data_IF_407732851872
#
_entry.id   IF_407732851872
#
_cell.length_a   1.000
_cell.length_b   1.000
_cell.length_c   1.000
_cell.angle_alpha   90.00
_cell.angle_beta   90.00
_cell.angle_gamma   90.00
#
_symmetry.space_group_name_H-M   'P 1'
#
loop_
_entity.id
_entity.type
_entity.pdbx_description
1 polymer ?
#
# COMPACT_ATOMS: atom_id res chain seq x y z
N UNK A 1 9.46 -11.91 14.96
CA UNK A 1 9.77 -11.19 13.76
C UNK A 1 11.20 -10.69 13.07
N UNK A 2 11.23 -11.41 11.77
CA UNK A 2 12.42 -11.08 11.56
C UNK A 2 12.19 -10.05 10.72
N UNK A 3 13.07 -8.60 10.70
CA UNK A 3 12.96 -7.74 9.71
C UNK A 3 13.93 -7.73 8.82
N UNK A 4 14.25 -7.71 7.62
CA UNK A 4 14.75 -7.10 6.49
C UNK A 4 15.87 -5.68 6.89
N UNK A 5 16.12 -5.08 7.80
CA UNK A 5 16.12 -4.08 7.98
C UNK A 5 18.08 -3.97 7.87
N UNK A 6 18.14 -2.78 7.52
CA UNK A 6 19.76 -3.32 7.08
C UNK A 6 20.70 -2.49 7.99
N UNK A 7 21.29 -3.15 9.03
CA UNK A 7 22.14 -2.48 10.27
C UNK A 7 21.97 -1.31 10.08
N UNK A 8 22.76 -0.80 9.10
CA UNK A 8 23.74 0.16 9.24
C UNK A 8 22.84 1.36 8.69
N UNK A 9 21.37 1.70 8.76
CA UNK A 9 20.47 1.93 8.51
C UNK A 9 19.91 2.85 9.51
N UNK A 10 20.03 4.73 9.31
CA UNK A 10 18.91 5.29 10.31
C UNK A 10 17.44 4.69 10.86
N UNK A 11 17.07 4.08 9.91
CA UNK A 11 15.87 3.29 10.21
C UNK A 11 15.87 2.35 10.30
N UNK A 12 16.85 1.28 11.15
CA UNK A 12 16.86 0.24 11.19
C UNK A 12 17.45 0.47 12.86
N UNK A 13 17.96 2.25 13.49
CA UNK A 13 17.91 2.52 14.67
C UNK A 13 17.03 2.66 15.31
N UNK A 14 16.01 3.49 14.31
CA UNK A 14 15.04 3.94 14.43
C UNK A 14 13.72 2.50 15.22
N UNK A 15 14.10 2.06 14.07
CA UNK A 15 13.27 0.79 13.87
C UNK A 15 13.59 -0.03 15.66
N UNK A 16 14.84 -0.32 15.93
CA UNK A 16 15.57 -0.85 17.02
C UNK A 16 14.80 -0.73 17.82
N UNK A 17 15.21 1.30 18.45
CA UNK A 17 15.07 1.85 19.77
C UNK A 17 13.36 1.59 19.60
N UNK A 18 12.27 1.83 18.74
CA UNK A 18 11.02 1.86 18.68
C UNK A 18 10.70 0.40 19.19
N UNK A 19 11.20 -0.53 19.10
CA UNK A 19 11.39 -2.23 19.31
C UNK A 19 11.25 -2.10 20.58
N UNK A 20 12.23 -1.52 21.57
CA UNK A 20 13.17 -1.52 22.33
C UNK A 20 11.75 -0.78 23.41
N UNK A 21 11.59 0.40 23.25
CA UNK A 21 10.56 1.11 23.81
C UNK A 21 9.41 0.77 24.07
N UNK A 22 8.74 -0.07 23.33
CA UNK A 22 7.53 -0.23 23.50
C UNK A 22 7.19 -2.25 23.71
N UNK A 23 6.67 -2.59 24.63
CA UNK A 23 6.91 -4.06 24.96
C UNK A 23 6.22 -5.13 23.65
N UNK A 24 6.47 -5.96 23.52
CA UNK A 24 6.19 -6.89 22.60
C UNK A 24 4.25 -7.38 22.49
N UNK A 25 3.89 -7.37 23.87
CA UNK A 25 2.34 -7.19 23.94
C UNK A 25 1.63 -5.92 23.79
N UNK A 26 2.41 -4.89 23.53
CA UNK A 26 1.77 -3.70 23.41
C UNK A 26 1.67 -3.41 21.93
N UNK A 27 2.61 -4.01 21.23
CA UNK A 27 2.71 -3.98 19.83
C UNK A 27 1.38 -5.14 18.98
N UNK A 28 1.55 -6.45 19.67
CA UNK A 28 0.51 -7.13 19.13
C UNK A 28 -1.22 -6.70 19.53
N UNK A 29 -1.37 -6.10 20.53
CA UNK A 29 -2.59 -5.41 20.65
C UNK A 29 -2.79 -4.57 19.39
N UNK A 30 -1.89 -3.48 19.18
CA UNK A 30 -1.98 -2.95 17.70
C UNK A 30 -1.62 -3.63 16.51
N UNK A 31 -1.35 -4.59 16.98
CA UNK A 31 -1.33 -5.42 15.29
C UNK A 31 -2.78 -6.02 15.30
N UNK A 32 -3.43 -6.54 16.07
CA UNK A 32 -4.93 -6.60 16.73
C UNK A 32 -5.48 -5.70 16.12
N UNK A 33 -5.50 -4.68 16.75
CA UNK A 33 -6.45 -3.09 16.31
C UNK A 33 -6.28 -2.50 14.82
N UNK A 34 -4.85 -3.03 13.89
CA UNK A 34 -5.04 -2.65 12.85
C UNK A 34 -5.77 -3.58 11.75
N UNK A 35 -5.65 -4.90 12.14
CA UNK A 35 -6.34 -6.07 11.65
C UNK A 35 -7.93 -5.76 11.32
N UNK A 36 -8.66 -5.21 12.91
CA UNK A 36 -9.52 -5.10 13.01
C UNK A 36 -10.33 -3.64 12.09
N UNK A 37 -9.17 -3.18 11.73
CA UNK A 37 -9.75 -1.68 10.61
C UNK A 37 -9.09 -2.45 9.10
N UNK A 38 -8.90 -3.55 8.97
CA UNK A 38 -9.22 -4.17 7.71
C UNK A 38 -7.52 -4.16 6.91
N UNK A 39 -6.25 -3.76 8.07
CA UNK A 39 -5.50 -4.06 7.55
C UNK A 39 -4.97 -5.48 7.30
N UNK A 40 -4.10 -5.65 5.97
CA UNK A 40 -3.22 -7.18 5.83
C UNK A 40 -2.38 -6.92 6.83
N UNK A 41 -1.58 -7.80 7.48
CA UNK A 41 -0.04 -8.19 8.13
C UNK A 41 1.02 -7.44 7.31
N UNK A 42 1.58 -7.69 5.94
CA UNK A 42 1.83 -7.12 5.03
C UNK A 42 1.79 -5.67 5.23
N UNK A 43 0.49 -5.07 5.34
CA UNK A 43 0.37 -3.28 4.89
C UNK A 43 0.94 -2.58 6.60
N UNK A 44 0.90 -3.63 7.97
CA UNK A 44 1.32 -3.32 8.65
C UNK A 44 2.34 -3.24 8.99
N UNK A 45 2.97 -4.30 8.37
CA UNK A 45 4.65 -4.65 8.50
C UNK A 45 4.96 -3.62 7.53
N UNK A 46 4.22 -2.81 6.60
CA UNK A 46 4.99 -2.35 5.40
C UNK A 46 4.87 -1.08 5.85
N UNK A 47 3.99 -0.64 6.78
CA UNK A 47 3.77 0.38 7.30
C UNK A 47 4.87 0.85 8.41
N UNK A 48 4.93 -0.22 9.18
CA UNK A 48 6.36 -0.11 9.95
C UNK A 48 7.67 0.07 9.76
N UNK A 49 7.73 -0.47 8.56
CA UNK A 49 8.93 -0.04 7.91
C UNK A 49 9.03 1.00 7.54
N UNK A 50 8.16 1.57 6.79
CA UNK A 50 8.05 3.09 6.16
C UNK A 50 8.39 4.11 6.98
N UNK A 51 7.64 3.97 8.07
CA UNK A 51 7.71 5.25 9.17
C UNK A 51 7.37 3.98 10.81
N UNK A 52 8.47 3.97 11.39
CA UNK A 52 8.90 3.44 12.24
C UNK A 52 7.70 4.15 13.64
N UNK A 53 7.46 5.25 13.97
CA UNK A 53 6.84 5.95 14.73
C UNK A 53 5.24 5.25 14.56
N UNK A 54 5.08 4.55 13.27
CA UNK A 54 3.36 3.91 13.86
C UNK A 54 3.08 3.38 14.98
N UNK A 55 4.20 3.19 15.38
CA UNK A 55 4.34 2.14 17.01
C UNK A 55 3.97 3.06 18.21
N UNK A 56 4.08 4.30 18.01
CA UNK A 56 4.42 5.48 19.43
C UNK A 56 2.88 5.68 19.10
N UNK A 57 1.83 5.66 18.04
CA UNK A 57 0.48 5.71 18.06
C UNK A 57 -0.13 5.30 19.23
N UNK A 58 -0.99 6.34 20.24
CA UNK A 58 -1.92 5.67 21.43
C UNK A 58 -3.25 4.94 20.61
N UNK A 59 -3.39 3.47 21.19
CA UNK A 59 -4.81 2.83 20.55
C UNK A 59 -5.73 3.96 20.53
N UNK A 60 -5.91 4.56 21.13
CA UNK A 60 -6.98 5.84 21.09
C UNK A 60 -6.73 6.69 20.08
N UNK A 61 -5.93 7.07 20.02
CA UNK A 61 -5.20 8.19 18.33
C UNK A 61 -5.76 7.42 17.06
N UNK A 62 -5.03 6.15 17.30
CA UNK A 62 -5.38 5.33 15.74
C UNK A 62 -7.01 4.16 15.51
N UNK A 63 -7.89 4.87 16.73
CA UNK A 63 -9.26 4.79 16.65
C UNK A 63 -9.47 5.88 16.40
N UNK A 64 -9.24 6.92 16.43
CA UNK A 64 -9.76 8.16 16.39
C UNK A 64 -9.90 8.67 14.92
N UNK A 65 -8.30 8.61 14.60
CA UNK A 65 -7.98 8.64 13.03
C UNK A 65 -8.53 7.38 12.22
N UNK A 66 -9.15 6.37 12.62
CA UNK A 66 -9.90 5.51 11.83
C UNK A 66 -11.34 5.75 11.50
N UNK A 67 -11.49 6.15 13.05
CA UNK A 67 -13.27 6.65 13.00
C UNK A 67 -13.15 8.24 11.64
N UNK A 68 -12.73 8.68 12.40
CA UNK A 68 -12.41 9.96 11.24
C UNK A 68 -12.27 9.40 9.78
N UNK A 69 -11.39 8.69 9.04
CA UNK A 69 -11.83 7.99 7.93
C UNK A 69 -12.92 7.44 7.65
N UNK A 70 -13.18 6.72 8.31
CA UNK A 70 -14.88 6.03 8.30
C UNK A 70 -16.08 6.93 8.08
N UNK A 71 -15.82 8.11 9.34
CA UNK A 71 -16.72 8.76 8.93
C UNK A 71 -16.76 9.58 8.35
N UNK A 72 -15.67 10.26 7.46
CA UNK A 72 -15.25 11.05 6.42
C UNK A 72 -14.96 10.69 5.18
N UNK A 73 -15.35 9.53 4.72
CA UNK A 73 -15.08 9.08 3.09
C UNK A 73 -14.66 10.11 2.06
N UNK A 74 -15.26 11.50 2.49
CA UNK A 74 -15.01 12.45 1.58
C UNK A 74 -13.56 13.12 1.56
N UNK A 75 -12.67 12.82 2.84
CA UNK A 75 -11.84 13.27 3.72
C UNK A 75 -10.79 12.44 3.59
N UNK A 76 -10.78 11.35 3.00
CA UNK A 76 -9.41 10.78 2.19
C UNK A 76 -9.22 9.34 2.49
N UNK A 77 -9.76 8.38 2.69
CA UNK A 77 -9.46 7.23 1.72
C UNK A 77 -9.98 7.32 0.70
N UNK A 78 -9.26 8.11 -0.38
CA UNK A 78 -9.59 8.65 -1.44
C UNK A 78 -10.07 7.78 -2.91
N UNK A 79 -11.54 8.09 -2.98
CA UNK A 79 -12.00 7.72 -3.87
C UNK A 79 -11.19 7.77 -5.61
N UNK A 80 -10.15 9.07 -5.14
CA UNK A 80 -9.13 9.32 -6.39
C UNK A 80 -8.03 7.85 -6.38
N UNK A 81 -7.56 8.10 -4.81
CA UNK A 81 -6.88 6.67 -4.49
C UNK A 81 -7.12 5.28 -5.17
N UNK A 82 -8.20 4.67 -4.84
CA UNK A 82 -9.08 4.12 -5.64
C UNK A 82 -9.24 3.61 -6.98
N UNK A 83 -10.04 4.65 -7.32
CA UNK A 83 -9.72 4.95 -8.94
C UNK A 83 -8.39 5.46 -9.64
N UNK A 84 -7.34 5.34 -8.90
CA UNK A 84 -5.89 5.65 -9.73
C UNK A 84 -5.27 3.83 -9.12
N UNK A 85 -5.41 3.14 -8.32
CA UNK A 85 -4.85 1.94 -7.82
C UNK A 85 -5.38 0.85 -8.75
N UNK A 86 -6.59 0.96 -8.49
CA UNK A 86 -7.72 -0.12 -8.88
C UNK A 86 -7.29 -0.32 -10.37
N UNK A 87 -7.40 0.60 -11.38
CA UNK A 87 -6.64 0.35 -13.08
C UNK A 87 -5.26 -0.06 -12.89
N UNK A 88 -4.37 0.57 -12.12
CA UNK A 88 -2.97 0.16 -12.01
C UNK A 88 -2.97 -0.90 -11.81
N UNK A 89 -3.34 -1.59 -10.68
CA UNK A 89 -3.52 -2.72 -10.27
C UNK A 89 -3.34 -4.03 -10.91
N UNK A 90 -4.68 -3.81 -11.77
CA UNK A 90 -5.15 -4.84 -12.83
C UNK A 90 -3.96 -4.94 -14.04
N UNK A 91 -3.84 -3.69 -14.66
CA UNK A 91 -2.48 -3.85 -15.62
C UNK A 91 -1.29 -4.22 -14.88
N UNK A 92 -1.02 -4.20 -13.50
CA UNK A 92 0.37 -4.90 -13.48
C UNK A 92 -0.11 -6.46 -13.14
N UNK A 93 -1.22 -6.90 -12.49
CA UNK A 93 -1.89 -8.34 -12.49
C UNK A 93 -1.51 -9.11 -14.02
N UNK A 94 -2.09 -8.72 -14.68
CA UNK A 94 -2.49 -9.13 -16.46
C UNK A 94 -0.73 -9.30 -16.72
N UNK A 95 0.48 -7.94 -16.82
CA UNK A 95 1.73 -7.69 -16.77
C UNK A 95 2.70 -9.10 -16.48
N UNK A 96 2.60 -9.33 -15.07
CA UNK A 96 2.76 -10.41 -14.40
C UNK A 96 2.10 -11.75 -14.56
N UNK A 97 1.22 -11.81 -14.81
CA UNK A 97 0.76 -13.61 -15.26
C UNK A 97 0.86 -13.89 -16.30
N UNK A 98 1.53 -12.64 -17.33
CA UNK A 98 2.05 -12.61 -18.52
C UNK A 98 3.82 -13.01 -18.53
N UNK A 99 4.20 -12.94 -17.88
CA UNK A 99 5.58 -13.11 -17.21
C UNK A 99 6.61 -11.73 -17.49
N UNK A 100 5.61 -10.62 -17.57
CA UNK A 100 6.54 -9.56 -18.32
C UNK A 100 7.12 -8.68 -17.32
N UNK A 101 6.52 -8.92 -15.81
CA UNK A 101 7.19 -7.90 -14.49
C UNK A 101 7.25 -8.80 -13.59
N UNK A 102 8.30 -8.57 -13.01
CA UNK A 102 8.71 -9.41 -11.66
C UNK A 102 7.42 -9.53 -10.87
N UNK A 103 7.20 -10.83 -9.76
CA UNK A 103 6.59 -10.07 -8.85
C UNK A 103 6.08 -9.66 -7.60
N UNK A 104 7.43 -8.85 -7.57
CA UNK A 104 7.85 -7.34 -7.00
C UNK A 104 7.95 -6.56 -7.17
N UNK A 105 6.51 -6.16 -8.11
CA UNK A 105 6.61 -4.86 -8.56
C UNK A 105 6.11 -3.49 -7.06
N UNK A 106 7.20 -2.56 -6.94
CA UNK A 106 6.72 -1.64 -5.71
C UNK A 106 5.58 -0.89 -6.40
N UNK A 107 4.33 -1.34 -5.31
CA UNK A 107 2.91 -0.73 -5.53
C UNK A 107 3.23 0.43 -5.07
N UNK A 108 3.57 0.78 -4.02
CA UNK A 108 4.30 2.80 -3.47
C UNK A 108 4.65 3.21 -4.86
N UNK A 109 5.79 2.74 -6.01
CA UNK A 109 5.84 3.32 -6.52
C UNK A 109 5.14 3.74 -8.23
N UNK A 110 4.54 2.22 -8.45
CA UNK A 110 3.82 2.78 -9.07
C UNK A 110 2.18 3.58 -8.81
N UNK A 111 1.81 3.25 -7.58
CA UNK A 111 0.90 4.81 -7.12
C UNK A 111 1.01 6.07 -7.18
N UNK A 112 2.14 6.60 -6.61
CA UNK A 112 2.85 7.74 -7.14
C UNK A 112 3.16 8.05 -8.62
N UNK A 113 2.83 7.18 -9.69
CA UNK A 113 3.60 7.46 -10.75
C UNK A 113 2.70 8.93 -11.51
N UNK A 114 3.15 9.56 -12.22
CA UNK A 114 2.05 10.59 -12.83
C UNK A 114 1.20 9.39 -13.75
N UNK A 115 0.07 9.98 -14.78
CA UNK A 115 -1.06 9.00 -15.07
C UNK A 115 -0.13 8.79 -16.36
N UNK A 116 0.55 9.94 -17.09
CA UNK A 116 0.80 9.58 -18.29
C UNK A 116 2.05 8.88 -18.21
N UNK A 117 2.99 9.10 -17.47
CA UNK A 117 4.16 8.18 -17.30
C UNK A 117 3.59 6.67 -16.76
N UNK A 118 2.73 6.27 -16.23
CA UNK A 118 1.98 4.93 -16.04
C UNK A 118 1.63 4.64 -17.23
N UNK A 119 0.76 5.02 -17.81
CA UNK A 119 0.16 4.68 -19.15
C UNK A 119 1.16 4.12 -20.26
N UNK A 120 2.20 5.23 -20.67
CA UNK A 120 3.71 5.21 -21.23
C UNK A 120 4.51 3.72 -21.11
N UNK A 121 4.91 3.75 -19.62
CA UNK A 121 5.75 2.46 -19.11
C UNK A 121 5.16 0.98 -19.11
N UNK A 122 3.63 1.00 -18.48
CA UNK A 122 2.73 -0.17 -18.42
C UNK A 122 1.47 -0.76 -19.06
N UNK A 123 0.71 0.56 -19.99
CA UNK A 123 -0.59 0.23 -20.89
C UNK A 123 -0.03 0.24 -22.30
N UNK A 124 0.58 1.47 -22.84
CA UNK A 124 1.04 1.20 -24.31
C UNK A 124 1.94 0.88 -24.80
N UNK A 125 3.54 0.49 -23.90
CA UNK A 125 4.49 -0.05 -24.44
C UNK A 125 3.80 -1.94 -24.16
N UNK A 126 3.09 -2.22 -24.04
CA UNK A 126 2.62 -3.39 -23.79
C UNK A 126 1.28 -3.90 -24.41
N UNK A 127 0.39 -2.75 -25.15
CA UNK A 127 -0.78 -3.22 -25.47
C UNK A 127 -1.02 -3.78 -26.85
N UNK A 128 -0.02 -3.91 -27.64
CA UNK A 128 0.31 -4.69 -28.78
C UNK A 128 0.86 -6.20 -28.42
N UNK A 129 1.51 -6.33 -27.49
CA UNK A 129 1.87 -7.70 -26.92
C UNK A 129 0.63 -8.50 -26.17
N UNK A 130 0.15 -7.81 -25.00
CA UNK A 130 -0.83 -8.46 -24.21
C UNK A 130 -1.73 -7.66 -24.15
N UNK A 131 -2.57 -7.95 -25.26
CA UNK A 131 -4.05 -6.65 -25.43
C UNK A 131 -5.34 -6.05 -24.21
N UNK A 132 -4.99 -7.35 -23.28
CA UNK A 132 -5.95 -7.36 -22.01
C UNK A 132 -5.13 -6.48 -21.22
N UNK A 133 -4.16 -5.58 -21.13
CA UNK A 133 -3.37 -4.60 -20.46
C UNK A 133 -4.68 -3.34 -20.62
N UNK A 134 -4.92 -2.76 -21.58
CA UNK A 134 -5.88 -1.85 -21.86
C UNK A 134 -7.48 -2.13 -21.30
N UNK A 135 -7.44 -3.54 -22.12
CA UNK A 135 -8.61 -3.67 -21.31
C UNK A 135 -8.87 -3.46 -19.39
N UNK A 136 -8.01 -4.24 -19.34
CA UNK A 136 -7.54 -4.13 -17.46
C UNK A 136 -7.69 -2.92 -16.75
N UNK A 137 -7.41 -1.86 -17.42
CA UNK A 137 -7.26 -0.59 -16.96
C UNK A 137 -8.30 0.48 -17.07
N UNK A 138 -9.04 0.62 -18.32
CA UNK A 138 -10.68 1.03 -18.38
C UNK A 138 -11.26 0.27 -17.25
N UNK A 139 -11.40 -1.01 -17.36
CA UNK A 139 -12.26 -1.80 -16.69
C UNK A 139 -12.10 -1.55 -14.90
N UNK A 140 -10.85 -1.33 -14.85
CA UNK A 140 -10.56 -0.58 -13.26
C UNK A 140 -10.56 0.90 -12.74
N UNK A 141 -11.27 1.50 -14.18
CA UNK A 141 -12.01 2.67 -14.01
C UNK A 141 -13.05 2.89 -13.77
N UNK A 142 -14.04 1.82 -14.11
CA UNK A 142 -15.67 1.76 -14.42
C UNK A 142 -16.32 1.85 -13.32
N UNK A 143 -14.97 0.40 -12.48
CA UNK A 143 -15.80 -0.17 -10.96
C UNK A 143 -16.30 1.12 -10.07
N UNK A 144 -15.97 2.73 -10.59
CA UNK A 144 -15.67 3.43 -9.73
C UNK A 144 -16.48 4.95 -10.43
N UNK A 145 -17.03 4.69 -11.67
CA UNK A 145 -17.47 5.32 -12.41
C UNK A 145 -18.95 5.63 -12.43
N UNK A 146 -20.03 5.89 -11.56
CA UNK A 146 -20.77 6.78 -11.42
C UNK A 146 -21.19 7.42 -10.24
#
# INVERSE_FOLDING_TARGET
MAMDLKPSSSLFYMAFGTLLRIGESLWEEKFVLYISFGWSEDDILSAFKKKPQIKELSKDKMRRMMDFFLKNPDWGYPSFLEKRIIPRWSVIRVLTSHGILNKYVNLYTICKLKEEKFLERYVIKYQEKVPQVLQAYYQGKTVFGD
#
